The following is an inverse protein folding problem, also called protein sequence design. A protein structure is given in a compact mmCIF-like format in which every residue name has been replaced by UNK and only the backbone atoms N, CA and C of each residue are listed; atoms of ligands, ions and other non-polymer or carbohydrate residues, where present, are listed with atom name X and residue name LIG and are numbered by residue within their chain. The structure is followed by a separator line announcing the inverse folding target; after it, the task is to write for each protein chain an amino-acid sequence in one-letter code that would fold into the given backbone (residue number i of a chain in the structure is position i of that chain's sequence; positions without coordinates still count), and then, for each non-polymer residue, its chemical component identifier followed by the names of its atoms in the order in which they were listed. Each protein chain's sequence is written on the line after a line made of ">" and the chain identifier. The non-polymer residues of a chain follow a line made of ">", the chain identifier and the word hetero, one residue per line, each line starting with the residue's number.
data_IF_085739493142
#
_entry.id   IF_085739493142
#
_cell.length_a   1.000
_cell.length_b   1.000
_cell.length_c   1.000
_cell.angle_alpha   90.00
_cell.angle_beta   90.00
_cell.angle_gamma   90.00
#
_symmetry.space_group_name_H-M   'P 1'
#
loop_
_entity.id
_entity.type
_entity.pdbx_description
1 polymer ?
#
# COMPACT_ATOMS: atom_id res chain seq x y z
N UNK A 1 3.58 14.67 -5.14
CA UNK A 1 4.82 15.82 -5.10
C UNK A 1 4.92 16.20 -3.69
N UNK A 2 4.40 16.51 -2.92
CA UNK A 2 4.86 16.57 -1.30
C UNK A 2 5.78 15.71 -0.44
N UNK A 3 4.62 14.22 -0.52
CA UNK A 3 5.69 13.56 -0.47
C UNK A 3 6.86 12.93 -0.57
N UNK A 4 6.98 12.72 -1.75
CA UNK A 4 8.44 12.50 -2.76
C UNK A 4 9.05 13.56 -2.02
N UNK A 5 8.86 14.87 -2.17
CA UNK A 5 10.25 16.14 -1.38
C UNK A 5 10.42 15.61 -0.35
N UNK A 6 9.61 15.34 0.92
CA UNK A 6 9.53 14.41 1.85
C UNK A 6 10.60 13.49 2.01
N UNK A 7 10.38 12.47 1.68
CA UNK A 7 11.50 11.51 1.17
C UNK A 7 12.67 12.02 0.90
N UNK A 8 12.92 12.34 -0.09
CA UNK A 8 14.34 13.17 -0.49
C UNK A 8 14.90 13.78 0.89
N UNK A 9 13.76 14.49 1.17
CA UNK A 9 14.33 15.68 2.69
C UNK A 9 14.88 14.51 3.60
N UNK A 10 14.63 13.57 4.00
CA UNK A 10 15.17 12.81 4.97
C UNK A 10 16.30 11.64 4.30
N UNK A 11 16.30 11.86 3.15
CA UNK A 11 17.51 10.48 2.48
C UNK A 11 18.79 11.36 2.73
N UNK A 12 18.31 12.63 2.33
CA UNK A 12 19.50 13.98 2.30
C UNK A 12 19.44 14.01 3.86
N UNK A 13 19.15 14.41 4.63
CA UNK A 13 19.50 14.43 6.07
C UNK A 13 20.33 13.34 6.74
N UNK A 14 19.70 12.12 6.32
CA UNK A 14 20.34 10.65 6.64
C UNK A 14 22.21 11.02 6.13
N UNK A 15 22.00 11.06 5.26
CA UNK A 15 23.39 11.42 4.43
C UNK A 15 24.62 12.30 5.24
N UNK A 16 23.57 13.49 4.97
CA UNK A 16 24.11 14.57 5.46
C UNK A 16 24.40 14.60 7.41
N UNK A 17 24.16 13.81 7.80
CA UNK A 17 24.05 13.94 9.36
C UNK A 17 24.10 12.33 9.92
N UNK A 18 24.61 11.36 9.01
CA UNK A 18 24.68 10.09 8.90
C UNK A 18 23.82 9.36 10.74
N UNK A 19 22.74 10.29 10.58
CA UNK A 19 21.75 9.55 11.37
C UNK A 19 20.82 8.59 11.54
N UNK A 20 20.75 7.18 11.68
CA UNK A 20 19.89 6.32 11.82
C UNK A 20 18.40 6.65 12.41
N UNK A 21 18.54 7.66 13.61
CA UNK A 21 17.01 7.70 13.78
C UNK A 21 16.10 8.14 12.64
N UNK A 22 16.50 8.66 11.25
CA UNK A 22 15.67 9.30 9.98
C UNK A 22 15.42 8.35 9.80
N UNK A 23 15.97 7.07 9.47
CA UNK A 23 15.22 5.35 9.08
C UNK A 23 14.21 5.03 8.69
N UNK A 24 13.30 5.61 10.10
CA UNK A 24 11.67 5.12 9.89
C UNK A 24 10.90 6.25 8.91
N UNK A 25 12.18 7.78 8.94
CA UNK A 25 11.02 8.34 8.33
C UNK A 25 11.30 8.37 7.14
N UNK A 26 12.27 7.96 6.38
CA UNK A 26 12.65 7.25 5.15
C UNK A 26 11.36 6.18 4.66
N UNK A 27 11.29 5.20 5.36
CA UNK A 27 10.44 4.30 5.02
C UNK A 27 9.32 4.56 5.05
N UNK A 28 8.53 5.24 6.50
CA UNK A 28 7.50 5.67 5.89
C UNK A 28 7.33 7.03 4.80
N UNK A 29 8.09 7.56 4.88
CA UNK A 29 7.86 8.67 3.41
C UNK A 29 7.71 7.96 2.13
N UNK A 30 8.92 7.59 2.40
CA UNK A 30 9.16 6.47 0.65
C UNK A 30 7.67 5.74 0.49
N UNK A 31 7.51 5.02 1.03
CA UNK A 31 6.25 3.32 1.29
C UNK A 31 4.86 3.85 0.95
N UNK A 32 4.75 5.31 1.71
CA UNK A 32 3.11 6.07 1.64
C UNK A 32 3.04 7.12 0.28
N UNK A 33 4.52 7.82 -0.46
CA UNK A 33 4.42 8.94 -1.62
C UNK A 33 3.48 8.55 -2.50
N UNK A 34 3.58 7.02 -3.31
CA UNK A 34 3.42 6.81 -4.29
C UNK A 34 1.63 6.32 -3.83
N UNK A 35 1.41 5.40 -2.99
CA UNK A 35 -0.04 4.59 -2.87
C UNK A 35 -1.02 6.32 -2.71
N UNK A 36 -0.34 6.80 -1.66
CA UNK A 36 -1.61 7.81 -1.24
C UNK A 36 -1.73 9.20 -2.81
N UNK A 37 -0.75 9.57 -3.31
CA UNK A 37 -0.26 10.22 -4.37
C UNK A 37 -1.99 9.16 -5.28
N UNK A 38 -1.98 8.42 -5.62
CA UNK A 38 -2.61 7.11 -6.17
C UNK A 38 -3.94 7.90 -6.05
N UNK A 39 -3.85 7.38 -4.79
CA UNK A 39 -5.45 7.53 -3.79
C UNK A 39 -6.37 8.90 -3.63
N UNK A 40 -5.10 9.78 -4.03
CA UNK A 40 -5.79 11.37 -4.15
C UNK A 40 -5.74 11.49 -5.54
N UNK A 41 -5.66 11.18 -6.79
CA UNK A 41 -6.43 11.01 -7.92
C UNK A 41 -7.39 9.77 -8.01
N UNK A 42 -7.96 8.91 -7.52
CA UNK A 42 -8.87 8.04 -7.22
C UNK A 42 -9.75 9.28 -6.51
N UNK A 43 -9.46 9.38 -5.88
CA UNK A 43 -10.53 10.45 -4.69
C UNK A 43 -11.23 11.82 -5.54
N UNK A 44 -10.08 12.36 -6.82
CA UNK A 44 -10.62 13.80 -7.59
C UNK A 44 -11.40 13.16 -9.02
N UNK A 45 -10.95 11.87 -9.07
CA UNK A 45 -12.29 11.16 -9.92
C UNK A 45 -13.55 10.92 -9.70
N UNK A 46 -13.74 11.04 -8.12
CA UNK A 46 -14.88 10.62 -7.72
C UNK A 46 -16.05 11.76 -7.71
N UNK A 47 -16.52 12.25 -8.93
CA UNK A 47 -17.24 13.43 -8.84
C UNK A 47 -18.12 13.78 -7.58
N UNK A 48 -18.84 12.65 -7.24
CA UNK A 48 -19.87 12.94 -6.69
C UNK A 48 -19.33 13.32 -5.06
N UNK A 49 -18.22 12.85 -4.65
CA UNK A 49 -17.25 13.29 -3.57
C UNK A 49 -18.18 13.31 -2.00
N UNK A 50 -18.83 11.63 -2.41
CA UNK A 50 -19.94 10.79 -1.12
C UNK A 50 -19.83 10.42 -0.65
N UNK A 51 -18.67 9.85 -0.54
CA UNK A 51 -17.62 9.46 0.66
C UNK A 51 -17.14 10.01 1.38
N UNK A 52 -17.14 10.07 2.69
CA UNK A 52 -16.47 10.84 3.58
C UNK A 52 -14.73 10.50 4.03
N UNK A 53 -13.92 11.07 3.71
CA UNK A 53 -12.74 11.18 4.32
C UNK A 53 -12.03 10.40 5.03
N UNK A 54 -12.95 10.33 6.10
CA UNK A 54 -12.21 9.53 7.63
C UNK A 54 -12.70 7.82 7.12
N UNK A 55 -14.23 7.50 6.23
CA UNK A 55 -14.16 6.29 5.66
C UNK A 55 -13.07 5.81 4.74
N UNK A 56 -12.17 6.58 3.59
CA UNK A 56 -11.27 6.23 2.88
C UNK A 56 -9.82 6.15 3.76
N UNK A 57 -9.74 6.83 4.96
CA UNK A 57 -8.68 6.71 5.68
C UNK A 57 -8.82 5.22 6.69
N UNK A 58 -9.86 5.47 6.76
CA UNK A 58 -10.35 3.86 7.61
C UNK A 58 -10.00 2.75 6.58
N UNK A 59 -10.43 2.73 5.41
CA UNK A 59 -10.41 1.63 4.11
C UNK A 59 -8.65 1.61 4.27
N UNK A 60 -8.02 2.71 4.06
CA UNK A 60 -6.75 2.21 3.97
C UNK A 60 -5.61 1.59 5.22
N UNK A 61 -5.92 2.15 6.72
CA UNK A 61 -5.43 1.92 7.84
C UNK A 61 -5.74 0.14 7.65
N UNK A 62 -7.16 -0.41 7.79
CA UNK A 62 -7.93 -1.53 8.47
C UNK A 62 -8.07 -2.17 7.38
N UNK A 63 -8.08 -2.04 6.12
CA UNK A 63 -8.17 -2.12 4.88
C UNK A 63 -7.16 -2.85 4.57
N UNK A 64 -5.95 -2.35 4.12
CA UNK A 64 -4.63 -2.59 3.95
C UNK A 64 -3.96 -3.31 5.05
N UNK A 65 -4.00 -3.47 6.03
CA UNK A 65 -3.98 -4.45 7.25
C UNK A 65 -4.28 -5.95 6.96
N UNK A 66 -5.48 -5.57 7.07
CA UNK A 66 -6.55 -6.60 7.12
C UNK A 66 -6.03 -7.63 5.93
N UNK A 67 -6.28 -6.82 4.49
CA UNK A 67 -5.39 -7.95 3.22
C UNK A 67 -4.15 -8.18 3.42
N UNK A 68 -3.48 -7.43 4.05
CA UNK A 68 -2.05 -8.01 4.38
C UNK A 68 -1.89 -9.75 5.06
N UNK A 69 -2.86 -9.49 5.86
CA UNK A 69 -3.42 -10.62 7.08
C UNK A 69 -3.99 -12.12 5.97
N UNK A 70 -4.80 -11.65 5.32
CA UNK A 70 -5.12 -12.35 4.48
C UNK A 70 -4.46 -13.14 3.31
N UNK A 71 -3.53 -12.41 3.02
CA UNK A 71 -2.78 -12.54 1.65
C UNK A 71 -1.98 -13.83 2.52
N UNK A 72 -1.48 -13.23 3.61
CA UNK A 72 -0.72 -14.23 4.39
C UNK A 72 -0.82 -15.51 4.57
N UNK A 73 -2.33 -15.60 5.25
CA UNK A 73 -2.74 -16.93 5.29
C UNK A 73 -2.93 -17.64 4.03
N UNK A 74 -3.57 -16.96 3.30
CA UNK A 74 -3.93 -17.80 1.82
C UNK A 74 -2.02 -18.03 0.53
N UNK A 75 -1.39 -17.41 1.44
CA UNK A 75 0.16 -17.67 0.49
C UNK A 75 0.44 -19.61 1.61
N UNK A 76 0.65 -19.26 2.90
CA UNK A 76 0.82 -20.43 3.50
C UNK A 76 0.32 -21.79 3.29
N UNK A 77 -1.36 -21.73 2.53
CA UNK A 77 -1.92 -22.53 2.26
C UNK A 77 -2.41 -22.48 0.49
N UNK A 78 -1.34 -22.22 0.00
CA UNK A 78 -1.14 -21.64 -1.78
C UNK A 78 0.48 -22.41 -2.34
N UNK A 79 1.47 -23.00 -1.46
CA UNK A 79 2.69 -23.25 -1.63
C UNK A 79 2.78 -23.72 -3.23
N UNK A 80 1.49 -24.95 -3.79
CA UNK A 80 1.87 -25.57 -4.95
C UNK A 80 1.85 -24.09 -5.84
N UNK A 81 0.43 -23.42 -6.03
CA UNK A 81 0.26 -21.81 -6.53
C UNK A 81 1.68 -21.40 -6.66
N UNK A 82 2.33 -21.29 -5.57
CA UNK A 82 3.51 -20.04 -6.46
C UNK A 82 5.15 -20.81 -7.43
N UNK A 83 4.62 -22.16 -6.60
CA UNK A 83 5.65 -23.07 -7.23
C UNK A 83 5.46 -23.72 -8.42
N UNK A 84 3.63 -23.45 -9.27
CA UNK A 84 3.27 -22.86 -10.73
C UNK A 84 3.16 -22.01 -11.58
N UNK A 85 2.99 -20.90 -11.09
CA UNK A 85 2.81 -19.34 -11.22
C UNK A 85 3.81 -18.55 -10.83
N UNK A 86 5.14 -18.78 -10.27
CA UNK A 86 6.47 -17.81 -9.50
C UNK A 86 6.01 -16.69 -8.75
N UNK A 87 6.33 -15.51 -9.84
CA UNK A 87 6.13 -14.33 -9.19
C UNK A 87 4.38 -13.54 -9.66
N UNK A 88 3.60 -14.64 -10.59
CA UNK A 88 2.47 -14.17 -10.50
C UNK A 88 1.22 -14.67 -9.87
N UNK A 89 1.64 -15.69 -9.47
CA UNK A 89 1.25 -16.29 -7.79
C UNK A 89 0.55 -14.81 -7.26
N UNK A 90 1.61 -14.40 -6.85
CA UNK A 90 1.33 -12.95 -5.57
C UNK A 90 -0.16 -12.71 -6.45
N UNK A 91 0.00 -12.01 -7.24
CA UNK A 91 -1.05 -11.30 -7.75
C UNK A 91 -2.79 -12.05 -7.52
N UNK A 92 -2.54 -13.34 -8.06
CA UNK A 92 -3.22 -14.30 -7.79
C UNK A 92 -4.17 -14.27 -6.56
N UNK A 93 -3.08 -14.04 -5.28
CA UNK A 93 -3.84 -14.61 -3.93
C UNK A 93 -3.64 -13.09 -3.35
N UNK A 94 -3.08 -12.02 -3.66
CA UNK A 94 -3.34 -10.41 -2.83
C UNK A 94 -4.74 -9.80 -3.74
N UNK A 95 -5.21 -9.73 -4.78
CA UNK A 95 -6.02 -9.53 -5.18
C UNK A 95 -7.23 -9.74 -4.48
N UNK A 96 -7.88 -11.42 -4.10
CA UNK A 96 -8.81 -11.69 -3.85
C UNK A 96 -9.05 -11.43 -2.32
N UNK A 97 -7.50 -11.21 -1.21
CA UNK A 97 -7.15 -10.46 -0.27
C UNK A 97 -7.62 -9.10 0.15
N UNK A 98 -7.57 -8.37 -0.88
CA UNK A 98 -7.55 -7.19 -1.10
C UNK A 98 -9.17 -7.12 -0.70
N UNK A 99 -10.16 -7.79 -1.95
CA UNK A 99 -11.53 -7.33 -1.86
C UNK A 99 -11.92 -8.20 -1.00
N UNK A 100 -11.32 -9.23 -0.50
CA UNK A 100 -11.89 -9.72 1.22
C UNK A 100 -12.21 -8.65 1.99
N UNK A 101 -10.87 -8.19 2.71
CA UNK A 101 -10.80 -7.06 3.41
C UNK A 101 -11.82 -6.07 3.31
N UNK A 102 -12.02 -5.41 1.88
CA UNK A 102 -13.00 -4.62 1.50
C UNK A 102 -14.20 -4.98 1.87
N UNK A 103 -14.88 -6.09 1.61
CA UNK A 103 -16.50 -7.14 2.08
C UNK A 103 -16.83 -6.72 3.16
N UNK A 104 -15.41 -7.00 4.15
CA UNK A 104 -15.18 -7.65 5.57
C UNK A 104 -15.81 -6.17 6.48
N UNK A 105 -15.28 -5.19 5.56
CA UNK A 105 -15.14 -3.68 6.19
C UNK A 105 -15.96 -3.15 5.89
N UNK A 106 -16.95 -3.21 4.50
CA UNK A 106 -18.06 -2.80 3.88
C UNK A 106 -19.64 -3.23 4.22
N UNK A 107 -19.09 -4.32 5.15
CA UNK A 107 -20.49 -5.51 5.05
C UNK A 107 -22.09 -4.62 5.09
N UNK A 108 -23.02 -5.10 5.04
CA UNK A 108 -24.17 -4.90 5.41
C UNK A 108 -24.68 -3.55 4.50
N UNK A 109 -24.95 -2.69 5.00
CA UNK A 109 -25.61 -1.55 4.42
C UNK A 109 -24.48 -0.53 3.80
N UNK A 110 -23.62 -0.62 4.41
CA UNK A 110 -22.41 0.40 4.38
C UNK A 110 -22.26 -0.02 2.46
N UNK A 111 -22.04 -0.60 1.98
CA UNK A 111 -21.90 -1.28 0.39
C UNK A 111 -23.03 -0.44 -0.33
N UNK A 112 -24.52 -0.86 0.41
CA UNK A 112 -25.17 0.06 -0.39
C UNK A 112 -25.79 1.38 -0.41
N UNK A 113 -24.88 1.86 0.51
CA UNK A 113 -24.60 3.53 0.69
C UNK A 113 -23.85 4.06 -0.36
N UNK A 114 -23.01 3.11 -1.01
CA UNK A 114 -22.09 3.46 -2.10
C UNK A 114 -22.65 2.85 -3.41
N UNK A 115 -23.49 2.89 -4.18
CA UNK A 115 -24.40 2.14 -5.54
C UNK A 115 -23.10 2.61 -6.60
N UNK A 116 -22.27 3.06 -7.04
CA UNK A 116 -22.02 4.08 -7.77
C UNK A 116 -20.52 3.25 -8.07
N UNK A 117 -20.11 2.70 -9.64
CA UNK A 117 -19.03 2.16 -9.93
C UNK A 117 -17.78 3.39 -9.37
N UNK A 118 -18.07 4.19 -9.81
CA UNK A 118 -16.63 5.64 -8.95
C UNK A 118 -16.36 5.10 -7.09
N UNK A 119 -17.32 4.99 -6.96
CA UNK A 119 -17.58 4.76 -5.41
C UNK A 119 -16.49 3.50 -4.94
N UNK A 120 -16.95 2.26 -5.67
CA UNK A 120 -16.37 1.27 -5.95
C UNK A 120 -14.87 0.74 -6.03
N UNK A 121 -14.66 2.04 -7.26
CA UNK A 121 -13.43 2.01 -7.37
C UNK A 121 -12.51 2.94 -6.73
N UNK A 122 -12.65 3.64 -5.85
CA UNK A 122 -12.04 4.70 -4.48
C UNK A 122 -12.49 4.02 -3.87
N UNK A 123 -13.38 3.00 -2.96
CA UNK A 123 -13.20 1.79 -1.67
C UNK A 123 -12.05 0.78 -2.15
N UNK A 124 -12.43 0.62 -3.78
CA UNK A 124 -10.86 -0.82 -3.64
C UNK A 124 -9.46 0.27 -4.17
N UNK A 125 -8.95 1.24 -4.67
CA UNK A 125 -7.87 1.65 -3.83
C UNK A 125 -7.57 2.25 -2.66
N UNK A 126 -8.48 2.64 -1.90
CA UNK A 126 -7.97 2.65 -0.70
C UNK A 126 -7.85 1.43 0.16
N UNK A 127 -8.35 0.25 -0.22
CA UNK A 127 -7.20 -0.59 0.38
C UNK A 127 -6.10 -1.03 -0.01
N UNK A 128 -6.47 -1.35 -1.73
CA UNK A 128 -5.21 -1.54 -2.25
C UNK A 128 -4.12 -0.72 -2.23
N UNK A 129 -3.95 0.76 -1.88
CA UNK A 129 -3.33 1.69 -1.71
C UNK A 129 -2.53 1.52 -0.26
N UNK A 130 -3.53 1.26 0.60
CA UNK A 130 -2.81 0.65 2.07
C UNK A 130 -2.36 -0.46 2.28
N UNK A 131 -2.73 -1.39 1.37
CA UNK A 131 -2.09 -3.30 1.21
C UNK A 131 -0.41 -2.41 0.28
N UNK A 132 -0.27 -1.69 -0.33
CA UNK A 132 0.92 -1.73 -1.15
C UNK A 132 1.91 -0.40 -0.29
N UNK A 133 1.44 0.63 0.56
CA UNK A 133 2.14 1.00 1.36
C UNK A 133 2.71 0.57 2.79
N UNK A 134 1.62 -0.25 3.23
CA UNK A 134 2.63 -1.30 4.13
C UNK A 134 3.16 -2.45 3.73
N UNK A 135 3.16 -3.06 2.83
CA UNK A 135 3.49 -4.20 1.90
C UNK A 135 5.47 -3.48 1.75
N UNK A 136 5.10 -2.26 0.87
CA UNK A 136 6.66 -1.52 0.38
C UNK A 136 7.40 -1.37 1.86
N UNK A 137 6.58 -0.55 3.15
CA UNK A 137 7.39 -0.42 4.18
C UNK A 137 7.95 -1.65 4.76
N UNK A 138 7.48 -3.17 4.25
CA UNK A 138 7.41 -3.96 5.25
C UNK A 138 8.59 -4.89 4.64
N UNK A 139 8.81 -4.46 3.37
CA UNK A 139 10.37 -4.72 2.36
C UNK A 139 11.64 -4.17 2.60
N UNK A 140 11.35 -3.01 2.63
CA UNK A 140 12.05 -1.68 3.38
C UNK A 140 13.15 -1.80 4.66
N UNK A 141 11.81 -2.32 5.52
CA UNK A 141 12.56 -2.60 6.77
C UNK A 141 13.08 -3.41 6.81
N UNK A 142 12.51 -4.81 6.44
CA UNK A 142 13.14 -6.05 6.07
C UNK A 142 14.63 -5.86 5.16
N UNK A 143 14.69 -5.13 4.03
CA UNK A 143 15.92 -5.02 3.61
C UNK A 143 17.06 -4.00 4.94
N UNK A 144 16.65 -2.61 5.16
CA UNK A 144 17.30 -1.94 6.55
C UNK A 144 17.67 -2.84 7.10
N UNK A 145 17.13 -4.04 7.97
CA UNK A 145 17.75 -4.80 8.83
C UNK A 145 18.57 -5.73 8.62
N UNK A 146 18.51 -5.87 7.55
CA UNK A 146 19.48 -7.48 7.17
C UNK A 146 20.59 -7.00 6.01
N UNK A 147 20.52 -6.15 5.34
CA UNK A 147 21.56 -5.85 4.36
C UNK A 147 22.05 -4.19 4.55
N UNK A 148 21.09 -3.13 3.71
CA UNK A 148 21.90 -2.03 4.00
C UNK A 148 20.69 -0.76 4.00
N UNK A 149 20.97 0.61 4.07
CA UNK A 149 20.14 1.72 3.87
C UNK A 149 20.50 1.99 2.63
N UNK A 150 21.52 1.74 1.49
CA UNK A 150 21.55 2.33 0.53
C UNK A 150 20.42 1.48 -0.28
N UNK A 151 20.39 -0.25 0.31
CA UNK A 151 19.78 -1.24 -0.74
C UNK A 151 18.05 -1.28 -0.44
N UNK A 152 18.26 -0.54 1.07
CA UNK A 152 16.30 -0.02 1.07
C UNK A 152 16.01 1.00 0.86
N UNK A 153 16.77 2.13 0.43
CA UNK A 153 16.10 3.04 -0.06
C UNK A 153 15.82 3.08 -1.41
N UNK A 154 17.27 2.06 -2.47
CA UNK A 154 16.90 1.74 -3.47
C UNK A 154 15.75 0.94 -4.03
N UNK A 155 15.94 -0.02 -3.32
CA UNK A 155 14.06 -0.71 -3.15
C UNK A 155 12.46 -0.12 -3.39
N UNK A 156 12.47 0.98 -2.18
CA UNK A 156 11.55 2.07 -2.06
C UNK A 156 11.55 2.89 -3.16
N UNK A 157 12.81 3.15 -4.02
CA UNK A 157 12.31 4.00 -5.23
C UNK A 157 11.99 2.76 -6.30
N UNK A 158 12.29 1.58 -6.45
CA UNK A 158 11.89 0.79 -7.37
C UNK A 158 10.65 0.46 -7.48
N UNK A 159 10.32 0.40 -5.91
CA UNK A 159 8.64 -0.11 -5.94
C UNK A 159 7.98 1.48 -6.15
N UNK A 160 8.00 2.27 -5.88
CA UNK A 160 7.96 3.15 -6.16
C UNK A 160 7.17 4.12 -7.48
N UNK A 161 8.01 3.34 -7.93
CA UNK A 161 8.10 3.54 -10.02
C UNK A 161 7.18 2.63 -10.19
N UNK A 162 7.60 1.02 -9.95
CA UNK A 162 6.78 -0.29 -10.55
C UNK A 162 5.34 -0.53 -9.79
N UNK A 163 4.76 0.34 -8.56
CA UNK A 163 3.43 0.22 -7.81
C UNK A 163 2.57 0.71 -8.60
N UNK A 164 2.50 1.86 -9.55
CA UNK A 164 1.41 1.73 -10.63
C UNK A 164 1.11 0.93 -11.06
N UNK A 165 1.89 0.63 -12.03
CA UNK A 165 1.75 -0.92 -12.79
C UNK A 165 1.76 -2.07 -12.70
N UNK A 166 1.93 -2.57 -11.63
CA UNK A 166 1.39 -4.00 -11.12
C UNK A 166 0.34 -4.14 -9.87
#
# INVERSE_FOLDING_TARGET
>A
TFSVVLFYAFVFAYYAFENINLVPGIIFSGSFAVPISTLFLFYELNIRRNIPLWQILRLVLFGGILSMFIALILFQNTETLSYAFGASAAGIIEEPAKLGALLILMRGDRIKKYPYILNGLLLGAAVGCGFAAFESAGYALNIGLNSSVDEMINNIQIRGILSPFA
#
